data_IF_645579487549
#
_entry.id   IF_645579487549
#
_cell.length_a   1.000
_cell.length_b   1.000
_cell.length_c   1.000
_cell.angle_alpha   90.00
_cell.angle_beta   90.00
_cell.angle_gamma   90.00
#
_symmetry.space_group_name_H-M   'P 1'
#
loop_
_entity.id
_entity.type
_entity.pdbx_description
1 polymer ?
#
# COMPACT_ATOMS: atom_id res chain seq x y z
N UNK A 1 -36.15 -51.36 -46.76
CA UNK A 1 -35.92 -51.20 -45.15
C UNK A 1 -34.71 -49.64 -45.36
N UNK A 2 -35.26 -48.83 -44.98
CA UNK A 2 -34.30 -47.21 -44.94
C UNK A 2 -33.48 -46.72 -43.95
N UNK A 3 -32.22 -47.01 -43.73
CA UNK A 3 -30.86 -46.38 -42.52
C UNK A 3 -31.70 -45.09 -42.69
N UNK A 4 -32.22 -43.78 -42.02
CA UNK A 4 -32.10 -42.64 -42.43
C UNK A 4 -30.51 -42.18 -40.87
N UNK A 5 -29.82 -41.68 -41.42
CA UNK A 5 -28.43 -41.20 -40.56
C UNK A 5 -28.93 -39.89 -40.39
N UNK A 6 -29.35 -39.54 -38.92
CA UNK A 6 -29.37 -38.51 -38.19
C UNK A 6 -28.21 -37.92 -38.23
N UNK A 7 -27.51 -36.74 -38.70
CA UNK A 7 -26.27 -36.57 -38.34
C UNK A 7 -26.64 -34.96 -37.17
N UNK A 8 -25.40 -35.38 -36.43
CA UNK A 8 -25.74 -34.04 -34.77
C UNK A 8 -25.23 -33.15 -35.30
N UNK A 9 -25.16 -31.88 -35.65
CA UNK A 9 -24.41 -30.80 -35.64
C UNK A 9 -24.32 -30.18 -34.24
N UNK A 10 -23.16 -30.26 -33.40
CA UNK A 10 -22.40 -29.85 -32.52
C UNK A 10 -21.89 -28.27 -32.43
N UNK A 11 -23.16 -27.41 -32.29
CA UNK A 11 -22.50 -26.05 -32.09
C UNK A 11 -21.31 -26.02 -30.60
N UNK A 12 -20.24 -25.82 -31.15
CA UNK A 12 -19.75 -25.12 -29.74
C UNK A 12 -19.50 -23.65 -29.59
N UNK A 13 -20.64 -23.25 -28.65
CA UNK A 13 -20.27 -21.78 -29.02
C UNK A 13 -19.29 -21.70 -27.65
N UNK A 14 -18.23 -20.96 -28.27
CA UNK A 14 -17.16 -20.79 -27.32
C UNK A 14 -17.56 -19.56 -26.76
N UNK A 15 -18.04 -19.69 -25.61
CA UNK A 15 -18.06 -18.27 -24.36
C UNK A 15 -16.81 -17.67 -24.33
N UNK A 16 -16.55 -16.73 -24.84
CA UNK A 16 -15.36 -15.72 -24.52
C UNK A 16 -16.16 -15.33 -23.42
N UNK A 17 -15.41 -16.03 -22.12
CA UNK A 17 -15.82 -15.11 -20.91
C UNK A 17 -14.77 -14.27 -19.96
N UNK A 18 -15.05 -13.02 -20.38
CA UNK A 18 -14.55 -11.77 -20.19
C UNK A 18 -14.15 -12.38 -18.18
N UNK A 19 -13.09 -12.95 -18.30
CA UNK A 19 -13.12 -13.03 -16.22
C UNK A 19 -12.78 -11.72 -16.18
N UNK A 20 -13.93 -10.98 -15.56
CA UNK A 20 -13.92 -9.32 -14.55
C UNK A 20 -13.28 -10.02 -13.49
N UNK A 21 -12.12 -9.07 -12.81
CA UNK A 21 -11.62 -9.59 -11.67
C UNK A 21 -12.79 -9.92 -10.77
N UNK A 22 -12.95 -10.97 -10.10
CA UNK A 22 -14.09 -10.87 -8.73
C UNK A 22 -13.46 -10.41 -7.60
N UNK A 23 -13.86 -8.75 -7.70
CA UNK A 23 -13.48 -8.66 -5.93
C UNK A 23 -14.59 -9.15 -5.11
N UNK A 24 -13.92 -10.06 -3.91
CA UNK A 24 -14.87 -10.32 -3.07
C UNK A 24 -15.60 -9.26 -2.01
N UNK A 25 -16.76 -8.83 -2.11
CA UNK A 25 -17.95 -7.83 -1.92
C UNK A 25 -18.33 -7.65 -0.71
N UNK A 26 -16.76 -7.94 0.13
CA UNK A 26 -16.90 -7.62 1.55
C UNK A 26 -15.33 -8.11 2.02
N UNK A 27 -14.39 -7.18 1.83
CA UNK A 27 -12.95 -6.81 1.85
C UNK A 27 -12.88 -5.63 1.96
N UNK A 28 -12.32 -5.57 3.46
CA UNK A 28 -11.88 -4.23 4.43
C UNK A 28 -10.06 -4.37 3.77
N UNK A 29 -9.86 -3.68 3.85
CA UNK A 29 -8.15 -2.88 4.15
C UNK A 29 -8.36 -1.73 5.18
N UNK A 30 -7.37 -2.51 6.44
CA UNK A 30 -7.04 -1.19 7.55
C UNK A 30 -5.89 -0.64 7.53
N UNK A 31 -5.89 0.72 6.98
CA UNK A 31 -4.58 1.58 6.53
C UNK A 31 -4.45 2.36 7.63
N UNK A 32 -3.53 2.16 8.65
CA UNK A 32 -2.70 2.82 9.88
C UNK A 32 -2.03 3.95 9.50
N UNK A 33 -2.05 4.90 10.14
CA UNK A 33 -1.19 6.25 9.53
C UNK A 33 -1.65 7.51 10.49
N UNK A 34 -1.20 8.39 10.25
CA UNK A 34 -1.28 9.80 10.83
C UNK A 34 -2.73 10.27 10.06
N UNK A 35 -3.50 11.21 11.18
CA UNK A 35 -4.75 11.72 10.90
C UNK A 35 -4.29 13.06 9.68
N UNK A 36 -5.45 12.70 8.36
CA UNK A 36 -5.23 13.81 7.18
C UNK A 36 -4.12 13.59 6.61
N UNK A 37 -3.93 12.28 6.49
CA UNK A 37 -2.87 12.38 5.21
C UNK A 37 -3.25 11.58 3.92
N UNK A 38 -4.48 11.15 3.69
CA UNK A 38 -4.98 11.33 2.64
C UNK A 38 -6.43 11.62 2.24
N UNK A 39 -6.94 12.62 2.05
CA UNK A 39 -8.11 13.11 1.70
C UNK A 39 -9.48 12.24 1.49
N UNK A 40 -10.26 12.46 1.78
CA UNK A 40 -11.52 11.57 1.78
C UNK A 40 -11.68 10.96 0.42
N UNK A 41 -12.12 12.04 -0.90
CA UNK A 41 -11.97 11.66 -2.28
C UNK A 41 -11.04 10.74 -2.62
N UNK A 42 -9.57 10.24 -2.15
CA UNK A 42 -8.83 9.36 -2.49
C UNK A 42 -9.17 7.89 -1.80
N UNK A 43 -9.66 7.96 -0.97
CA UNK A 43 -10.66 6.59 0.06
C UNK A 43 -11.44 6.31 -0.74
N UNK A 44 -12.58 7.43 -0.92
CA UNK A 44 -13.62 6.88 -2.00
C UNK A 44 -13.43 6.52 -3.10
N UNK A 45 -12.38 7.23 -3.75
CA UNK A 45 -12.19 6.41 -5.18
C UNK A 45 -11.17 5.09 -4.88
N UNK A 46 -10.71 4.44 -4.36
CA UNK A 46 -10.15 3.65 -4.11
C UNK A 46 -11.22 2.44 -4.06
N UNK A 47 -11.85 2.89 -2.98
CA UNK A 47 -13.26 1.82 -2.63
C UNK A 47 -13.93 1.38 -3.92
N UNK A 48 -14.41 2.42 -4.93
CA UNK A 48 -15.02 2.57 -5.71
C UNK A 48 -14.79 1.81 -7.20
N UNK A 49 -13.23 2.03 -6.88
CA UNK A 49 -12.68 1.69 -8.14
C UNK A 49 -12.30 -0.47 -8.04
N UNK A 50 -11.97 -0.69 -6.70
CA UNK A 50 -11.69 -2.02 -5.93
C UNK A 50 -12.65 -2.58 -5.32
N UNK A 51 -13.54 -2.57 -5.00
CA UNK A 51 -14.65 -2.79 -3.96
C UNK A 51 -14.14 -3.01 -3.14
N UNK A 52 -13.31 -2.65 -2.52
CA UNK A 52 -12.39 -2.62 -1.05
C UNK A 52 -12.65 -2.03 -0.30
N UNK A 53 -13.42 -1.82 1.01
CA UNK A 53 -13.62 -0.86 1.94
C UNK A 53 -12.73 -0.43 2.90
N UNK A 54 -11.89 0.95 2.74
CA UNK A 54 -10.61 1.21 3.68
C UNK A 54 -11.16 1.59 5.17
N UNK A 55 -10.72 1.33 6.16
CA UNK A 55 -10.78 1.07 7.64
C UNK A 55 -9.76 2.10 7.69
N UNK A 56 -9.82 3.30 7.78
CA UNK A 56 -8.90 4.23 7.98
C UNK A 56 -9.00 4.41 9.55
N UNK A 57 -7.75 4.17 10.29
CA UNK A 57 -7.44 4.20 11.38
C UNK A 57 -6.21 4.94 11.78
N UNK A 58 -5.76 5.32 13.01
CA UNK A 58 -4.63 6.95 13.09
C UNK A 58 -4.68 6.63 14.53
N UNK A 59 -2.81 7.07 14.69
CA UNK A 59 -2.04 7.65 15.64
C UNK A 59 -1.21 8.61 15.67
N UNK A 60 -0.90 9.18 17.13
CA UNK A 60 -0.60 10.25 17.16
C UNK A 60 0.72 10.57 17.35
N UNK A 61 1.39 9.55 17.09
CA UNK A 61 3.19 9.32 17.53
C UNK A 61 3.65 7.63 17.19
N UNK A 62 4.55 7.93 16.17
CA UNK A 62 4.99 6.41 15.87
C UNK A 62 5.08 5.22 16.93
N UNK A 63 5.89 5.80 18.22
CA UNK A 63 6.25 4.87 19.46
C UNK A 63 4.63 4.56 19.77
N UNK A 64 3.41 4.88 19.45
CA UNK A 64 1.91 4.50 19.79
C UNK A 64 2.08 3.94 19.14
N UNK A 65 2.27 3.98 17.56
CA UNK A 65 1.85 2.63 16.88
C UNK A 65 2.55 2.02 16.47
N UNK A 66 3.96 1.88 17.29
CA UNK A 66 4.61 0.64 17.08
C UNK A 66 4.15 -0.46 18.05
N UNK A 67 3.72 0.59 19.34
CA UNK A 67 2.89 -0.73 20.54
C UNK A 67 2.10 -1.11 20.29
N UNK A 68 1.24 -0.27 19.40
CA UNK A 68 -0.32 -1.23 19.25
C UNK A 68 -0.11 -2.10 18.14
N UNK A 69 1.13 -2.00 16.82
CA UNK A 69 1.25 -3.31 16.51
C UNK A 69 1.85 -4.06 16.68
N UNK A 70 2.61 -3.94 17.46
CA UNK A 70 3.33 -4.72 18.60
C UNK A 70 2.51 -5.89 19.02
N UNK A 71 1.05 -4.95 20.06
CA UNK A 71 0.59 -5.96 20.84
C UNK A 71 -0.32 -6.63 20.30
N UNK A 72 -0.72 -6.23 18.35
CA UNK A 72 -1.58 -7.22 17.73
C UNK A 72 -0.44 -8.64 16.99
N UNK A 73 0.39 -8.03 16.97
CA UNK A 73 1.44 -8.68 16.22
C UNK A 73 1.69 -8.55 14.73
N UNK A 74 1.03 -7.76 14.24
CA UNK A 74 0.83 -6.84 12.97
C UNK A 74 -0.48 -7.37 12.54
N UNK A 75 -1.08 -8.15 13.03
CA UNK A 75 -2.54 -9.15 12.47
C UNK A 75 -3.94 -8.18 12.36
N UNK A 76 -3.40 -6.85 13.23
CA UNK A 76 -4.78 -6.22 12.83
C UNK A 76 -4.72 -4.87 11.74
N UNK A 77 -3.70 -4.78 10.56
CA UNK A 77 -3.59 -4.06 10.32
C UNK A 77 -2.79 -4.55 8.74
N UNK A 78 -3.64 -3.97 7.91
CA UNK A 78 -2.67 -4.33 6.15
C UNK A 78 -1.82 -3.13 5.63
N UNK A 79 -2.20 -2.05 6.24
CA UNK A 79 -1.26 -1.25 5.67
C UNK A 79 -0.49 0.00 6.90
N UNK A 80 0.53 0.26 7.34
CA UNK A 80 0.53 0.72 7.97
C UNK A 80 1.95 2.13 7.39
N UNK A 81 1.60 3.31 7.48
CA UNK A 81 2.09 4.43 6.57
C UNK A 81 3.04 5.44 8.24
N UNK A 82 4.09 5.03 8.41
CA UNK A 82 5.14 5.56 9.50
C UNK A 82 6.60 6.00 8.97
N UNK A 83 7.31 6.93 9.77
CA UNK A 83 8.22 7.43 9.52
C UNK A 83 9.65 6.25 9.74
N UNK A 84 10.44 6.62 8.85
CA UNK A 84 11.90 5.59 8.42
C UNK A 84 12.21 4.93 10.06
N UNK A 85 12.54 5.39 11.04
CA UNK A 85 13.39 5.14 12.27
C UNK A 85 12.49 4.25 12.45
N UNK A 86 11.34 4.50 12.72
CA UNK A 86 10.31 2.97 13.38
C UNK A 86 10.09 2.59 12.72
N UNK A 87 9.94 2.09 11.35
CA UNK A 87 10.02 1.37 10.79
C UNK A 87 11.07 -0.06 10.49
N UNK A 88 12.00 0.85 11.11
CA UNK A 88 13.51 -0.41 10.84
C UNK A 88 12.81 -1.02 12.05
N UNK A 89 12.82 -0.64 13.14
CA UNK A 89 12.51 -1.33 14.45
C UNK A 89 11.44 -2.47 13.94
N UNK A 90 10.10 -1.97 13.39
CA UNK A 90 9.10 -2.90 13.30
C UNK A 90 9.08 -3.75 12.09
N UNK A 91 10.28 -3.87 11.13
CA UNK A 91 10.85 -4.59 10.55
C UNK A 91 11.85 -6.07 11.35
N UNK A 92 12.81 -4.86 12.70
CA UNK A 92 14.00 -5.99 12.62
C UNK A 92 13.04 -6.75 13.88
N UNK A 93 12.07 -6.64 14.38
CA UNK A 93 10.91 -7.21 15.44
C UNK A 93 10.32 -8.06 14.98
N UNK A 94 10.41 -8.27 13.41
CA UNK A 94 9.31 -8.96 12.44
C UNK A 94 7.90 -8.87 12.44
N UNK A 95 7.27 -7.91 12.60
CA UNK A 95 5.98 -7.01 12.47
C UNK A 95 6.00 -6.71 10.92
N UNK A 96 6.77 -6.75 10.09
CA UNK A 96 6.36 -6.35 8.87
C UNK A 96 6.62 -7.90 8.11
N UNK A 97 5.48 -7.60 7.01
CA UNK A 97 5.62 -8.64 6.02
C UNK A 97 6.55 -8.53 4.50
N UNK A 98 7.35 -9.52 4.24
CA UNK A 98 8.06 -9.00 3.04
C UNK A 98 7.32 -8.62 1.44
N UNK A 99 7.43 -7.91 1.04
CA UNK A 99 6.41 -7.66 0.13
C UNK A 99 6.73 -8.59 -0.95
N UNK A 100 5.31 -9.09 -2.14
CA UNK A 100 5.42 -9.42 -3.50
C UNK A 100 5.72 -8.55 -4.33
N UNK A 101 6.98 -8.37 -4.57
CA UNK A 101 7.11 -7.24 -5.72
C UNK A 101 6.97 -7.32 -6.97
N UNK A 102 6.43 -8.65 -7.71
CA UNK A 102 5.93 -9.11 -8.44
C UNK A 102 4.74 -8.85 -8.61
N UNK A 103 3.89 -8.51 -7.85
CA UNK A 103 2.43 -8.33 -7.81
C UNK A 103 2.47 -6.70 -7.37
N UNK A 104 3.58 -5.92 -7.64
CA UNK A 104 3.26 -4.43 -7.54
C UNK A 104 3.64 -3.90 -8.85
N UNK A 105 2.70 -3.71 -9.48
CA UNK A 105 2.79 -2.90 -11.16
C UNK A 105 3.27 -1.88 -10.82
N UNK A 106 3.35 -1.19 -10.33
CA UNK A 106 3.51 0.84 -9.98
C UNK A 106 4.98 0.63 -9.41
N UNK A 107 5.80 -0.11 -9.17
CA UNK A 107 6.69 -0.23 -8.20
C UNK A 107 8.26 0.69 -8.81
N UNK A 108 7.74 0.18 -10.20
CA UNK A 108 8.78 0.95 -10.91
C UNK A 108 8.63 3.19 -11.72
N UNK A 109 8.04 3.01 -10.61
CA UNK A 109 7.24 4.67 -10.66
C UNK A 109 8.29 5.19 -9.62
N UNK A 110 8.74 4.71 -8.20
CA UNK A 110 9.33 5.11 -7.16
C UNK A 110 10.59 5.46 -7.82
N UNK A 111 10.66 7.19 -7.51
CA UNK A 111 11.76 7.75 -7.70
C UNK A 111 13.46 6.67 -6.80
N UNK A 112 14.48 6.67 -7.82
CA UNK A 112 15.75 5.17 -7.31
C UNK A 112 16.05 5.98 -6.49
N UNK A 113 16.11 7.58 -5.84
CA UNK A 113 16.79 7.91 -4.73
C UNK A 113 16.16 7.98 -3.63
N UNK A 114 15.20 7.46 -3.25
CA UNK A 114 14.53 6.63 -2.31
C UNK A 114 14.51 5.40 -2.01
N UNK A 115 14.57 4.69 -2.72
CA UNK A 115 14.92 3.28 -2.94
C UNK A 115 16.22 3.20 -2.02
N UNK A 116 16.48 1.73 -1.20
CA UNK A 116 17.72 0.84 -1.15
C UNK A 116 18.08 1.87 0.40
N UNK A 117 17.33 2.92 1.20
CA UNK A 117 17.41 3.50 2.05
C UNK A 117 18.03 2.41 3.69
N UNK A 118 18.23 3.13 4.57
CA UNK A 118 19.09 2.29 5.75
C UNK A 118 17.68 1.38 6.24
N UNK A 119 16.87 1.86 6.54
CA UNK A 119 15.81 1.28 7.30
C UNK A 119 15.74 -0.30 6.49
N UNK A 120 15.73 -0.25 5.07
CA UNK A 120 15.38 -1.16 4.32
C UNK A 120 15.66 -1.88 3.27
N UNK A 121 17.16 -1.87 3.13
CA UNK A 121 18.09 -1.68 2.13
C UNK A 121 17.59 -2.43 0.58
N UNK A 122 17.32 -3.43 1.10
CA UNK A 122 16.80 -4.25 -0.60
C UNK A 122 15.45 -4.14 -0.39
N UNK A 123 14.48 -2.81 -0.20
CA UNK A 123 13.10 -2.58 -0.08
C UNK A 123 12.57 -3.93 -0.32
N UNK A 124 12.73 -4.77 0.80
CA UNK A 124 11.93 -5.92 0.87
C UNK A 124 10.51 -5.95 1.34
N UNK A 125 10.43 -5.29 2.44
CA UNK A 125 9.60 -4.87 3.35
C UNK A 125 8.58 -3.15 3.12
N UNK A 126 9.17 -2.61 2.64
CA UNK A 126 8.69 -0.95 2.46
C UNK A 126 8.44 -0.70 1.04
N UNK A 127 7.61 0.46 0.53
CA UNK A 127 7.50 1.53 -0.56
C UNK A 127 7.51 2.72 -0.09
N UNK A 128 8.46 3.58 -0.58
CA UNK A 128 8.37 5.21 0.05
C UNK A 128 7.20 5.88 -0.29
N UNK A 129 6.52 6.05 0.04
CA UNK A 129 5.11 7.37 0.22
C UNK A 129 5.72 8.58 0.16
N UNK A 130 6.39 9.56 1.22
CA UNK A 130 7.16 10.88 0.94
C UNK A 130 7.83 10.74 1.48
N UNK A 131 8.45 11.98 1.56
CA UNK A 131 9.67 12.42 2.15
C UNK A 131 9.85 13.99 2.69
N UNK A 132 10.25 14.54 3.86
CA UNK A 132 10.08 15.58 4.81
C UNK A 132 11.49 15.98 4.56
N UNK A 133 11.90 17.37 3.57
CA UNK A 133 13.07 17.61 4.12
C UNK A 133 12.90 18.68 5.20
N UNK A 134 13.52 18.67 6.07
CA UNK A 134 13.68 19.83 7.51
C UNK A 134 14.09 21.36 6.95
N UNK A 135 13.27 22.66 7.07
CA UNK A 135 14.70 23.93 6.61
C UNK A 135 14.22 24.84 7.54
N UNK A 136 15.61 25.47 8.02
CA UNK A 136 15.65 26.56 8.54
C UNK A 136 15.22 27.66 7.81
N UNK A 137 14.27 28.28 8.29
CA UNK A 137 13.54 29.94 7.49
C UNK A 137 14.29 30.92 8.39
N UNK A 138 14.67 32.20 8.09
CA UNK A 138 15.47 32.86 9.23
C UNK A 138 15.36 34.26 7.93
N UNK A 139 15.03 35.65 9.15
CA UNK A 139 14.90 36.89 8.71
C UNK A 139 16.43 37.10 8.60
N UNK A 140 17.09 37.48 7.43
CA UNK A 140 18.56 37.59 6.97
C UNK A 140 18.68 39.38 7.51
N UNK A 141 17.99 40.14 7.87
CA UNK A 141 17.56 41.75 8.97
C UNK A 141 18.09 41.34 10.15
N UNK A 142 17.25 40.59 10.77
CA UNK A 142 17.31 40.17 12.10
C UNK A 142 18.37 39.19 12.95
N UNK A 143 18.70 38.30 12.22
CA UNK A 143 19.80 36.83 12.31
C UNK A 143 20.99 37.22 11.34
N UNK A 144 22.46 37.58 11.93
CA UNK A 144 23.40 37.42 11.26
C UNK A 144 24.15 36.12 11.52
N UNK A 145 24.20 35.56 10.19
CA UNK A 145 24.13 34.09 10.13
C UNK A 145 24.85 33.66 9.10
N UNK A 146 26.26 33.58 9.18
CA UNK A 146 27.04 33.33 8.36
C UNK A 146 26.72 31.66 7.86
N UNK A 147 25.87 31.02 6.90
CA UNK A 147 25.94 29.81 6.43
C UNK A 147 27.10 29.27 5.32
N UNK A 148 27.81 28.45 5.56
CA UNK A 148 28.87 28.32 5.13
C UNK A 148 28.62 26.65 4.43
#
# INVERSE_FOLDING_TARGET
MKKKLLAAILTVAAVCGSVAPVYAADSELVLYTWEGMFPQEVLDGFEEETGCKVVYSNFDTDETMLEKVSMAKGGDYDIVIADDYILETAIADGLAEKLDKDSLENIGNINPLYQGQFYDPDDEYTVPYGAGIPLIVYDPEQVDIDIK
#
